data_IF_973245951550
#
_entry.id   IF_973245951550
#
_cell.length_a   1.000
_cell.length_b   1.000
_cell.length_c   1.000
_cell.angle_alpha   90.00
_cell.angle_beta   90.00
_cell.angle_gamma   90.00
#
_symmetry.space_group_name_H-M   'P 1'
#
loop_
_entity.id
_entity.type
_entity.pdbx_description
1 polymer ?
#
# COMPACT_ATOMS: atom_id res chain seq x y z
N UNK A 1 5.29 -3.40 16.43
CA UNK A 1 3.80 -2.85 15.95
C UNK A 1 3.70 -4.08 14.77
N UNK A 2 2.90 -4.25 14.17
CA UNK A 2 2.26 -5.35 13.28
C UNK A 2 3.49 -5.04 11.66
N UNK A 3 3.54 -3.81 11.74
CA UNK A 3 4.35 -3.86 10.47
C UNK A 3 5.88 -3.74 10.55
N UNK A 4 6.23 -3.85 12.20
CA UNK A 4 7.67 -4.19 12.50
C UNK A 4 7.75 -5.81 12.24
N UNK A 5 6.75 -6.42 12.44
CA UNK A 5 7.23 -8.13 11.82
C UNK A 5 7.26 -8.45 10.58
N UNK A 6 6.80 -7.52 9.35
CA UNK A 6 6.93 -7.73 8.26
C UNK A 6 7.85 -7.39 8.13
N UNK A 7 8.83 -6.71 8.55
CA UNK A 7 10.37 -6.05 7.75
C UNK A 7 10.52 -5.68 6.67
N UNK A 8 9.14 -4.68 5.85
CA UNK A 8 9.45 -4.24 4.10
C UNK A 8 10.55 -3.52 3.96
N UNK A 9 11.61 -3.85 2.77
CA UNK A 9 12.78 -3.22 2.61
C UNK A 9 14.20 -4.04 3.23
N UNK A 10 13.74 -4.53 4.33
CA UNK A 10 15.57 -5.26 4.83
C UNK A 10 15.89 -6.41 3.73
N UNK A 11 15.32 -7.31 2.90
CA UNK A 11 15.44 -8.38 1.83
C UNK A 11 15.33 -7.57 0.31
N UNK A 12 15.45 -6.49 0.15
CA UNK A 12 14.76 -5.77 -1.17
C UNK A 12 13.57 -5.18 -0.84
N UNK A 13 13.46 -4.37 -2.32
CA UNK A 13 11.62 -4.01 -2.17
C UNK A 13 10.88 -5.27 -2.33
N UNK A 14 9.26 -4.84 -1.48
CA UNK A 14 8.22 -6.09 -1.79
C UNK A 14 7.10 -5.23 -2.41
N UNK A 15 6.35 -5.91 -3.26
CA UNK A 15 4.77 -5.27 -3.11
C UNK A 15 3.63 -5.42 -2.38
N UNK A 16 3.07 -5.24 -1.66
CA UNK A 16 2.21 -4.90 -0.95
C UNK A 16 0.47 -4.46 -0.99
N UNK A 17 -0.32 -5.73 -0.79
CA UNK A 17 -1.07 -5.08 -0.97
C UNK A 17 -2.24 -4.94 0.29
N UNK A 18 -3.06 -4.15 1.07
CA UNK A 18 -3.65 -3.72 1.70
C UNK A 18 -4.89 -3.58 1.61
N UNK A 19 -5.66 -4.61 2.04
CA UNK A 19 -7.26 -4.94 1.62
C UNK A 19 -8.08 -4.44 2.76
N UNK A 20 -8.93 -3.71 2.45
CA UNK A 20 -10.01 -3.05 3.19
C UNK A 20 -8.97 -1.87 3.80
N UNK A 21 -8.38 -1.34 3.35
CA UNK A 21 -7.38 -0.29 3.71
C UNK A 21 -7.68 0.95 3.16
N UNK A 22 -8.83 1.43 2.75
CA UNK A 22 -9.07 2.39 2.39
C UNK A 22 -8.54 3.88 2.55
N UNK A 23 -8.67 4.00 4.28
CA UNK A 23 -7.95 5.46 4.26
C UNK A 23 -6.19 5.34 4.14
N UNK A 24 -5.48 4.14 4.42
CA UNK A 24 -3.98 4.22 3.65
C UNK A 24 -3.03 4.65 4.94
N UNK A 25 -4.05 4.00 6.26
CA UNK A 25 -2.87 3.96 7.16
C UNK A 25 -1.71 3.41 7.39
N UNK A 26 -2.16 1.40 7.33
CA UNK A 26 -1.43 0.51 7.05
C UNK A 26 -0.14 0.79 5.85
N UNK A 27 -0.95 1.09 4.93
CA UNK A 27 0.02 1.45 3.30
C UNK A 27 0.63 2.32 3.64
N UNK A 28 0.63 3.41 4.85
CA UNK A 28 1.67 4.69 4.68
C UNK A 28 2.53 3.58 6.07
N UNK A 29 2.37 2.91 6.42
CA UNK A 29 3.47 2.85 8.00
C UNK A 29 4.21 1.54 7.12
N UNK A 30 3.82 1.33 6.17
CA UNK A 30 5.03 -0.13 5.45
C UNK A 30 5.52 0.39 4.81
N UNK A 31 5.38 1.81 3.51
CA UNK A 31 6.03 2.72 3.19
C UNK A 31 7.29 3.40 4.46
N UNK A 32 6.87 3.92 5.38
CA UNK A 32 7.56 4.68 5.72
C UNK A 32 8.77 3.65 6.50
N UNK A 33 8.45 2.60 7.32
CA UNK A 33 9.05 1.42 7.77
C UNK A 33 10.15 1.54 6.83
N UNK A 34 10.20 0.87 5.61
CA UNK A 34 10.61 0.52 4.42
C UNK A 34 11.37 1.52 4.18
N UNK A 35 11.24 3.03 4.43
CA UNK A 35 12.35 4.19 4.04
C UNK A 35 12.97 4.31 4.60
N UNK A 36 12.49 4.39 6.42
CA UNK A 36 13.65 4.67 7.31
C UNK A 36 14.59 3.72 7.99
N UNK A 37 13.89 2.74 8.22
CA UNK A 37 14.70 1.31 9.02
C UNK A 37 15.24 0.69 7.86
N UNK A 38 15.54 0.57 6.07
CA UNK A 38 16.23 -0.13 5.51
C UNK A 38 16.32 0.85 4.50
N UNK A 39 16.08 2.18 4.04
CA UNK A 39 16.49 3.26 2.95
C UNK A 39 15.74 2.93 1.63
N UNK A 40 14.90 1.92 1.87
CA UNK A 40 13.73 1.72 0.52
C UNK A 40 13.39 2.43 0.05
N UNK A 41 12.72 2.64 -0.79
CA UNK A 41 12.19 3.41 -1.98
C UNK A 41 11.29 3.08 -2.93
N UNK A 42 11.52 1.30 -3.13
CA UNK A 42 10.68 0.86 -4.34
C UNK A 42 10.04 -0.15 -4.14
N UNK A 43 9.69 -0.22 -2.68
CA UNK A 43 8.55 -0.33 -2.26
C UNK A 43 7.35 -0.11 -1.91
N UNK A 44 6.51 -0.79 -2.77
CA UNK A 44 5.23 -0.43 -3.27
C UNK A 44 3.93 -1.07 -2.42
N UNK A 45 2.97 0.01 -2.13
CA UNK A 45 1.27 -0.48 -1.67
C UNK A 45 0.18 -0.33 -2.33
N UNK A 46 -0.77 -1.63 -2.87
CA UNK A 46 -1.94 -1.03 -3.46
C UNK A 46 -2.96 -0.69 -2.48
N UNK A 47 -3.50 0.11 -1.79
CA UNK A 47 -4.96 -0.01 -1.37
C UNK A 47 -5.94 -0.15 -1.71
N UNK A 48 -6.45 -1.29 -1.23
CA UNK A 48 -7.50 -1.64 -1.96
C UNK A 48 -8.67 -1.85 -1.26
N UNK A 49 -10.00 -1.05 -1.26
CA UNK A 49 -11.15 -0.96 -0.55
C UNK A 49 -12.55 -0.90 -1.42
N UNK A 50 -13.26 -1.48 -0.98
CA UNK A 50 -14.82 -1.26 -1.68
C UNK A 50 -15.61 -0.41 -1.23
N UNK A 51 -14.99 0.74 -0.95
CA UNK A 51 -15.59 1.70 -0.70
C UNK A 51 -15.31 3.36 -0.86
N UNK A 52 -15.71 3.55 -1.95
CA UNK A 52 -15.05 5.20 -2.63
C UNK A 52 -14.47 6.16 -1.55
N UNK A 53 -15.38 6.11 -0.97
CA UNK A 53 -15.27 7.45 0.45
C UNK A 53 -14.15 7.45 1.18
N UNK A 54 -13.61 6.00 1.68
CA UNK A 54 -12.68 5.38 2.76
C UNK A 54 -11.60 5.43 1.63
N UNK A 55 -11.18 5.52 0.64
CA UNK A 55 -10.36 5.40 -0.69
C UNK A 55 -10.11 7.01 -1.34
N UNK A 56 -11.23 8.10 -0.99
CA UNK A 56 -11.36 9.28 -1.04
C UNK A 56 -10.19 10.00 0.19
N UNK A 57 -10.59 9.41 1.72
CA UNK A 57 -9.65 9.73 2.56
C UNK A 57 -8.46 9.35 2.36
N UNK A 58 -8.35 7.91 2.00
CA UNK A 58 -6.54 7.52 1.81
C UNK A 58 -6.03 8.10 1.37
N UNK A 59 -6.36 9.20 -0.32
CA UNK A 59 -5.92 10.16 -1.35
C UNK A 59 -5.60 11.34 -0.74
N UNK A 60 -6.56 11.81 0.17
CA UNK A 60 -5.91 13.18 0.84
C UNK A 60 -5.29 13.13 1.89
N UNK A 61 -5.05 12.22 2.86
CA UNK A 61 -3.79 11.68 3.35
C UNK A 61 -2.71 11.59 2.55
N UNK A 62 -2.71 10.59 1.85
CA UNK A 62 -1.26 10.35 1.19
C UNK A 62 -0.77 11.98 0.29
N UNK A 63 -1.69 12.84 -0.52
CA UNK A 63 -1.56 13.67 -0.56
C UNK A 63 -0.57 14.39 0.33
N UNK A 64 -0.40 14.58 1.61
CA UNK A 64 0.11 15.38 2.72
C UNK A 64 1.32 14.57 2.82
N UNK A 65 1.85 13.62 1.90
CA UNK A 65 3.00 12.70 2.55
C UNK A 65 3.67 12.65 0.74
N UNK A 66 5.19 12.34 1.36
CA UNK A 66 6.24 12.36 0.11
C UNK A 66 6.00 11.26 -1.04
N UNK A 67 4.52 10.51 -0.63
CA UNK A 67 4.44 9.26 -1.48
C UNK A 67 3.31 9.47 -2.45
N UNK A 68 2.67 10.71 -2.11
CA UNK A 68 2.16 11.31 -2.81
C UNK A 68 2.60 11.22 -4.79
N UNK A 69 1.65 10.83 -5.66
CA UNK A 69 2.58 11.33 -7.01
C UNK A 69 3.10 10.21 -7.47
N UNK A 70 3.60 9.26 -6.50
CA UNK A 70 4.68 8.44 -6.62
C UNK A 70 4.47 7.00 -6.97
N UNK A 71 5.08 6.29 -8.00
CA UNK A 71 4.84 5.00 -8.57
C UNK A 71 4.69 3.64 -7.19
N UNK A 72 5.09 4.44 -5.86
CA UNK A 72 4.86 3.41 -4.70
C UNK A 72 3.82 3.54 -4.03
N UNK A 73 2.81 3.94 -4.17
CA UNK A 73 1.38 3.76 -3.52
C UNK A 73 0.47 3.73 -5.09
N UNK A 74 -0.77 3.01 -4.53
CA UNK A 74 -1.92 3.14 -5.76
C UNK A 74 -3.14 2.81 -5.37
N UNK A 75 -4.55 3.26 -5.28
CA UNK A 75 -5.32 3.37 -4.73
C UNK A 75 -6.69 2.54 -5.81
N UNK A 76 -7.50 1.59 -5.12
CA UNK A 76 -8.02 0.73 -6.44
C UNK A 76 -9.44 0.14 -5.31
N UNK A 77 -10.45 0.93 -6.54
CA UNK A 77 -11.74 0.22 -5.69
C UNK A 77 -12.33 -1.22 -6.34
N UNK A 78 -12.06 -1.85 -5.21
CA UNK A 78 -11.95 -3.51 -5.38
C UNK A 78 -12.90 -4.48 -4.20
N UNK A 79 -13.60 -5.54 -4.86
CA UNK A 79 -14.40 -6.23 -3.77
C UNK A 79 -13.22 -7.48 -3.69
N UNK A 80 -12.70 -7.42 -1.94
CA UNK A 80 -11.72 -8.26 -1.44
C UNK A 80 -11.95 -9.54 -1.64
N UNK A 81 -12.86 -10.17 -1.71
CA UNK A 81 -13.36 -11.59 -2.23
C UNK A 81 -13.28 -11.86 -3.57
N UNK A 82 -13.30 -10.87 -4.30
CA UNK A 82 -13.41 -10.97 -5.88
C UNK A 82 -11.56 -11.36 -6.44
N UNK A 83 -11.35 -9.90 -6.21
CA UNK A 83 -9.63 -9.31 -7.05
C UNK A 83 -8.77 -10.03 -7.84
N UNK A 84 -9.57 -9.47 -8.94
CA UNK A 84 -9.92 -10.34 -10.20
C UNK A 84 -7.94 -10.51 -10.94
N UNK A 85 -8.36 -11.71 -11.06
CA UNK A 85 -6.02 -11.42 -11.81
C UNK A 85 -5.91 -10.67 -12.97
N UNK A 86 -6.39 -10.16 -13.67
CA UNK A 86 -6.26 -9.22 -14.52
C UNK A 86 -5.93 -8.10 -14.18
N UNK A 87 -6.31 -7.50 -12.51
CA UNK A 87 -5.87 -6.21 -11.81
C UNK A 87 -4.96 -6.55 -10.74
N UNK A 88 -5.26 -7.81 -10.07
CA UNK A 88 -3.86 -7.92 -8.80
C UNK A 88 -3.41 -9.79 -9.32
N UNK A 89 -2.42 -9.35 -10.07
CA UNK A 89 -1.75 -10.57 -10.26
C UNK A 89 -1.41 -11.90 -9.42
N UNK A 90 -1.41 -12.98 -9.89
CA UNK A 90 -1.86 -14.09 -9.00
C UNK A 90 0.66 -14.51 -8.45
N UNK A 91 0.66 -14.49 -7.38
CA UNK A 91 2.41 -14.94 -7.07
C UNK A 91 2.88 -13.11 -7.00
N UNK A 92 2.17 -12.42 -7.27
CA UNK A 92 3.30 -11.17 -7.26
C UNK A 92 3.22 -10.13 -5.88
N UNK A 93 2.74 -10.62 -4.96
CA UNK A 93 3.01 -9.55 -4.06
C UNK A 93 3.59 -10.61 -3.09
#
# INVERSE_FOLDING_TARGET
TFVSTLRPGRKGPIRCIDVAGGTGDIALRILDHAREEYADRETTVEVVDINAQMLGEGFKRFKKTMYHNTPQVSFHEANAQELPPSQFRDNSY
#
